data_IF_850129475966
#
_entry.id   IF_850129475966
#
_cell.length_a   1.000
_cell.length_b   1.000
_cell.length_c   1.000
_cell.angle_alpha   90.00
_cell.angle_beta   90.00
_cell.angle_gamma   90.00
#
_symmetry.space_group_name_H-M   'P 1'
#
loop_
_entity.id
_entity.type
_entity.pdbx_description
1 polymer ?
#
# COMPACT_ATOMS: atom_id res chain seq x y z
N UNK A 1 -50.79 -37.37 17.79
CA UNK A 1 -49.48 -36.93 18.12
C UNK A 1 -48.84 -35.68 19.15
N UNK A 2 -48.23 -35.40 19.91
CA UNK A 2 -48.53 -34.68 20.98
C UNK A 2 -47.88 -32.98 20.82
N UNK A 3 -48.49 -32.15 21.03
CA UNK A 3 -48.24 -30.51 20.85
C UNK A 3 -46.77 -30.25 21.55
N UNK A 4 -45.93 -29.77 20.65
CA UNK A 4 -44.24 -29.70 21.81
C UNK A 4 -44.86 -28.21 22.04
N UNK A 5 -45.58 -27.67 22.46
CA UNK A 5 -45.78 -25.86 23.06
C UNK A 5 -46.88 -26.30 24.10
N UNK A 6 -47.62 -27.09 24.06
CA UNK A 6 -48.97 -26.78 25.18
C UNK A 6 -49.00 -28.74 25.65
N UNK A 7 -47.91 -29.33 25.69
CA UNK A 7 -48.29 -31.12 25.91
C UNK A 7 -49.58 -31.38 25.68
N UNK A 8 -50.81 -30.68 24.39
CA UNK A 8 -52.06 -31.54 24.54
C UNK A 8 -52.17 -32.53 23.36
N UNK A 9 -52.90 -33.99 23.86
CA UNK A 9 -52.42 -34.95 22.98
C UNK A 9 -53.23 -35.02 21.62
N UNK A 10 -52.65 -34.57 20.44
CA UNK A 10 -54.18 -34.68 19.17
C UNK A 10 -53.64 -35.49 18.12
N UNK A 11 -55.25 -35.99 17.68
CA UNK A 11 -55.13 -36.96 16.34
C UNK A 11 -53.87 -37.02 15.46
N UNK A 12 -53.31 -37.90 15.10
CA UNK A 12 -52.31 -37.61 13.99
C UNK A 12 -52.48 -37.63 12.93
N UNK A 13 -51.93 -36.49 11.85
CA UNK A 13 -52.07 -35.61 10.67
C UNK A 13 -52.83 -34.75 11.52
N UNK A 14 -52.98 -33.89 12.35
CA UNK A 14 -53.70 -32.99 12.78
C UNK A 14 -52.77 -31.58 12.52
N UNK A 15 -52.97 -30.61 11.64
CA UNK A 15 -51.98 -29.56 10.96
C UNK A 15 -51.60 -28.34 12.43
N UNK A 16 -53.10 -28.73 13.62
CA UNK A 16 -52.76 -26.96 14.50
C UNK A 16 -53.73 -28.07 15.50
N UNK A 17 -52.96 -27.57 16.60
CA UNK A 17 -53.23 -27.95 18.52
C UNK A 17 -54.81 -27.36 18.54
N UNK A 18 -55.77 -28.67 19.12
CA UNK A 18 -57.09 -28.19 19.51
C UNK A 18 -57.26 -27.70 20.50
N UNK A 19 -56.08 -27.18 21.53
CA UNK A 19 -56.21 -26.69 22.42
C UNK A 19 -55.73 -25.48 22.15
N UNK A 20 -54.94 -25.10 21.93
CA UNK A 20 -53.65 -23.62 21.72
C UNK A 20 -53.64 -22.91 20.41
N UNK A 21 -54.17 -23.65 19.73
CA UNK A 21 -53.89 -23.08 18.07
C UNK A 21 -52.93 -23.76 17.46
N UNK A 22 -51.73 -23.74 17.81
CA UNK A 22 -50.58 -23.86 16.80
C UNK A 22 -50.23 -24.61 15.89
N UNK A 23 -49.53 -24.69 15.02
CA UNK A 23 -49.22 -25.68 14.21
C UNK A 23 -48.55 -26.66 14.05
N UNK A 24 -48.80 -27.96 14.35
CA UNK A 24 -48.34 -29.06 14.76
C UNK A 24 -47.04 -29.56 13.77
N UNK A 25 -47.35 -29.05 12.32
CA UNK A 25 -46.34 -29.52 11.29
C UNK A 25 -45.66 -28.48 10.45
N UNK A 26 -44.89 -27.84 11.23
CA UNK A 26 -43.49 -26.98 10.44
C UNK A 26 -42.52 -28.02 10.17
N UNK A 27 -42.31 -28.36 8.75
CA UNK A 27 -40.98 -28.63 8.61
C UNK A 27 -40.02 -27.44 8.52
N UNK A 28 -39.46 -27.37 9.09
CA UNK A 28 -38.46 -26.04 9.15
C UNK A 28 -37.37 -26.36 7.99
N UNK A 29 -37.21 -25.40 7.22
CA UNK A 29 -36.91 -25.38 6.47
C UNK A 29 -34.77 -25.72 6.89
N UNK A 30 -34.39 -26.72 5.82
CA UNK A 30 -32.39 -26.76 6.13
C UNK A 30 -31.58 -25.90 6.15
N UNK A 31 -31.14 -25.94 7.16
CA UNK A 31 -29.92 -25.10 7.98
C UNK A 31 -28.75 -25.12 6.42
N UNK A 32 -28.61 -23.59 5.36
CA UNK A 32 -27.85 -23.76 4.35
C UNK A 32 -26.59 -23.43 4.86
N UNK A 33 -25.35 -24.06 5.16
CA UNK A 33 -24.38 -24.15 5.37
C UNK A 33 -23.79 -22.59 4.48
N UNK A 34 -23.42 -21.72 5.25
CA UNK A 34 -22.86 -20.46 4.53
C UNK A 34 -21.57 -20.40 4.90
N UNK A 35 -20.88 -21.31 4.07
CA UNK A 35 -19.54 -21.57 3.72
C UNK A 35 -18.26 -21.42 2.42
N UNK A 36 -19.17 -20.45 1.45
CA UNK A 36 -18.49 -20.33 -0.07
C UNK A 36 -18.22 -18.97 -0.11
N UNK A 37 -18.30 -18.22 0.94
CA UNK A 37 -17.52 -16.78 0.66
C UNK A 37 -16.24 -16.28 0.50
N UNK A 38 -15.27 -17.26 1.33
CA UNK A 38 -14.37 -16.88 1.05
C UNK A 38 -13.24 -17.15 -0.26
N UNK A 39 -14.16 -18.62 -0.61
CA UNK A 39 -12.73 -18.90 -1.92
C UNK A 39 -12.93 -17.62 -2.78
N UNK A 40 -14.41 -17.27 -3.13
CA UNK A 40 -14.20 -16.44 -4.39
C UNK A 40 -14.05 -15.38 -4.35
N UNK A 41 -13.81 -14.57 -2.77
CA UNK A 41 -13.18 -13.01 -2.44
C UNK A 41 -11.56 -13.66 -2.84
N UNK A 42 -10.85 -14.90 -2.24
CA UNK A 42 -9.36 -14.87 -2.50
C UNK A 42 -9.13 -14.99 -4.08
N UNK A 43 -9.79 -15.82 -4.41
CA UNK A 43 -9.39 -15.76 -6.10
C UNK A 43 -9.69 -14.46 -6.49
N UNK A 44 -10.83 -13.73 -6.53
CA UNK A 44 -10.46 -11.93 -7.16
C UNK A 44 -9.68 -11.42 -6.75
N UNK A 45 -9.03 -11.39 -5.21
CA UNK A 45 -7.48 -10.75 -4.51
C UNK A 45 -6.66 -11.22 -5.51
N UNK A 46 -6.63 -12.69 -5.41
CA UNK A 46 -5.27 -13.00 -6.37
C UNK A 46 -5.16 -12.93 -7.71
N UNK A 47 -7.06 -12.65 -8.34
CA UNK A 47 -6.76 -12.41 -9.87
C UNK A 47 -6.12 -11.10 -10.26
N UNK A 48 -6.80 -9.87 -9.69
CA UNK A 48 -6.78 -8.80 -9.47
C UNK A 48 -5.25 -8.54 -8.87
N UNK A 49 -4.26 -9.03 -7.86
CA UNK A 49 -3.48 -9.18 -7.68
C UNK A 49 -2.45 -9.14 -9.18
N UNK A 50 -2.72 -10.42 -9.66
CA UNK A 50 -2.01 -10.89 -10.90
C UNK A 50 -2.40 -10.09 -12.09
N UNK A 51 -3.38 -9.59 -12.21
CA UNK A 51 -3.66 -8.93 -13.24
C UNK A 51 -2.89 -7.88 -12.98
N UNK A 52 -2.91 -7.20 -11.71
CA UNK A 52 -2.10 -5.99 -11.68
C UNK A 52 -0.50 -5.78 -12.16
N UNK A 53 0.14 -7.17 -11.41
CA UNK A 53 1.26 -7.69 -11.56
C UNK A 53 1.86 -8.02 -13.44
N UNK A 54 0.77 -8.40 -13.94
CA UNK A 54 1.06 -8.69 -15.61
C UNK A 54 0.68 -7.83 -16.20
N UNK A 55 -0.36 -6.97 -16.14
CA UNK A 55 -0.80 -5.56 -16.72
C UNK A 55 -0.76 -3.75 -16.36
N UNK A 56 -0.40 -3.97 -14.82
CA UNK A 56 -0.54 -2.29 -14.37
C UNK A 56 1.25 -2.13 -13.87
N UNK A 57 1.61 -0.96 -14.76
CA UNK A 57 2.37 -0.58 -13.98
C UNK A 57 2.64 -0.29 -12.45
N UNK A 58 3.69 0.25 -11.64
CA UNK A 58 3.52 0.48 -10.20
C UNK A 58 2.99 2.25 -10.20
N UNK A 59 1.99 2.23 -9.68
CA UNK A 59 1.34 4.21 -9.58
C UNK A 59 2.19 5.10 -8.73
N UNK A 60 1.70 6.22 -8.33
CA UNK A 60 2.79 7.48 -8.03
C UNK A 60 2.56 6.99 -6.85
N UNK A 61 1.33 6.63 -6.44
CA UNK A 61 0.93 6.77 -4.66
C UNK A 61 1.51 5.41 -4.25
N UNK A 62 1.76 4.52 -4.93
CA UNK A 62 2.15 3.39 -4.21
C UNK A 62 3.88 3.37 -4.43
N UNK A 63 5.14 4.11 -5.18
CA UNK A 63 5.72 4.61 -5.27
C UNK A 63 6.30 5.33 -4.23
N UNK A 64 5.71 6.53 -3.84
CA UNK A 64 5.34 7.58 -2.72
C UNK A 64 5.39 6.58 -1.24
N UNK A 65 4.02 5.78 -1.04
CA UNK A 65 4.01 4.84 -0.25
C UNK A 65 5.23 3.98 -0.04
N UNK A 66 5.76 3.00 -0.55
CA UNK A 66 6.72 2.75 -0.63
C UNK A 66 7.66 3.29 0.00
N UNK A 67 8.31 4.63 -0.61
CA UNK A 67 9.44 5.52 -0.86
C UNK A 67 9.18 5.93 0.93
N UNK A 68 8.35 6.62 1.56
CA UNK A 68 7.75 6.59 3.15
C UNK A 68 8.25 5.48 3.85
N UNK A 69 7.55 4.64 3.60
CA UNK A 69 7.38 3.38 4.55
C UNK A 69 8.79 2.56 4.47
N UNK A 70 9.61 2.49 3.66
CA UNK A 70 10.92 1.41 3.42
C UNK A 70 11.80 2.63 4.04
N UNK A 71 12.06 3.99 4.45
CA UNK A 71 12.93 4.63 5.33
C UNK A 71 13.02 4.00 6.10
N UNK A 72 11.76 4.11 7.00
CA UNK A 72 11.35 3.93 8.30
C UNK A 72 11.94 2.16 8.82
N UNK A 73 11.35 1.44 7.33
CA UNK A 73 11.42 0.12 8.30
C UNK A 73 12.84 -0.14 7.64
N UNK A 74 14.08 0.66 7.63
CA UNK A 74 15.42 0.39 7.14
C UNK A 74 15.60 -0.24 6.27
N UNK A 75 14.40 -0.65 4.39
CA UNK A 75 14.58 -1.18 3.81
C UNK A 75 15.32 -0.17 2.67
N UNK A 76 16.36 0.19 2.22
CA UNK A 76 17.44 0.58 1.08
C UNK A 76 16.81 -0.02 -0.10
N UNK A 77 16.94 -0.67 -0.46
CA UNK A 77 16.76 -2.10 -1.23
C UNK A 77 14.93 -1.35 -1.80
N UNK A 78 14.50 -1.79 -1.34
CA UNK A 78 12.86 -1.31 -1.80
C UNK A 78 13.14 -0.10 -2.11
N UNK A 79 13.61 1.14 -2.05
CA UNK A 79 13.86 2.54 -2.19
C UNK A 79 14.62 2.65 -3.52
N UNK A 80 15.81 1.66 -3.29
CA UNK A 80 16.52 1.56 -4.58
C UNK A 80 15.79 1.11 -5.52
N UNK A 81 15.03 -0.05 -5.68
CA UNK A 81 14.02 -0.10 -6.55
C UNK A 81 12.90 0.39 -6.93
N UNK A 82 12.54 1.84 -6.55
CA UNK A 82 12.06 3.03 -6.63
C UNK A 82 12.13 4.39 -7.92
N UNK A 83 13.71 3.43 -8.27
CA UNK A 83 14.85 4.80 -9.24
C UNK A 83 14.31 4.00 -10.67
N UNK A 84 14.72 4.42 -11.35
CA UNK A 84 14.77 3.96 -13.21
C UNK A 84 16.01 3.12 -13.09
N UNK A 85 16.25 1.97 -13.66
CA UNK A 85 17.78 0.89 -13.22
C UNK A 85 18.46 1.78 -14.10
N UNK A 86 18.89 2.17 -15.47
CA UNK A 86 19.77 3.31 -15.97
C UNK A 86 20.16 4.16 -14.96
N UNK A 87 19.10 4.73 -14.31
CA UNK A 87 19.40 5.78 -13.54
C UNK A 87 20.63 5.03 -12.39
N UNK A 88 20.26 4.09 -11.55
CA UNK A 88 20.98 3.39 -10.62
C UNK A 88 22.27 2.59 -11.65
N UNK A 89 22.10 2.46 -12.55
CA UNK A 89 23.30 1.61 -13.47
C UNK A 89 24.54 2.57 -13.87
N UNK A 90 24.27 3.93 -14.04
CA UNK A 90 25.19 5.00 -14.52
C UNK A 90 25.92 5.51 -13.12
N UNK A 91 24.89 5.77 -11.60
CA UNK A 91 25.29 6.07 -10.63
C UNK A 91 26.41 4.89 -10.13
N UNK A 92 26.15 3.51 -9.86
CA UNK A 92 26.92 2.38 -9.90
C UNK A 92 28.22 2.74 -10.87
N UNK A 93 28.40 2.59 -11.94
CA UNK A 93 29.36 3.24 -12.68
C UNK A 93 30.00 4.44 -12.80
N UNK A 94 29.76 5.54 -12.44
CA UNK A 94 30.24 6.77 -12.10
C UNK A 94 31.50 6.97 -10.61
N UNK A 95 30.32 6.03 -9.60
CA UNK A 95 31.38 5.91 -8.30
C UNK A 95 32.09 4.59 -7.91
N UNK A 96 31.66 3.65 -9.30
CA UNK A 96 32.33 2.52 -8.99
C UNK A 96 32.03 1.08 -7.45
N UNK A 97 30.93 1.78 -7.37
CA UNK A 97 30.20 1.14 -6.02
C UNK A 97 29.48 -0.35 -7.00
N UNK A 98 29.37 -1.56 -6.14
CA UNK A 98 28.38 -2.68 -6.37
C UNK A 98 27.12 -1.74 -6.05
N UNK A 99 25.99 -2.56 -6.34
CA UNK A 99 24.74 -2.49 -5.70
C UNK A 99 24.73 -2.94 -4.25
N UNK A 100 25.44 -4.28 -3.84
CA UNK A 100 25.33 -4.03 -2.75
C UNK A 100 25.43 -2.83 -1.63
N UNK A 101 26.91 -2.93 -1.80
CA UNK A 101 27.47 -1.74 -1.41
C UNK A 101 26.89 -0.28 -0.94
N UNK A 102 25.63 0.04 -2.02
CA UNK A 102 25.25 1.14 -2.08
C UNK A 102 24.07 0.87 -1.29
N UNK A 103 23.17 -0.34 -1.70
CA UNK A 103 21.98 -0.65 -0.74
C UNK A 103 22.61 -0.87 1.12
N UNK A 104 24.00 -1.23 1.57
CA UNK A 104 24.03 -1.47 2.77
C UNK A 104 24.42 -0.11 3.23
N UNK A 105 25.22 0.88 2.23
CA UNK A 105 25.12 1.96 2.93
C UNK A 105 24.17 2.79 3.19
N UNK A 106 23.16 2.75 2.21
CA UNK A 106 21.91 3.38 2.39
C UNK A 106 21.40 2.70 4.07
N UNK A 107 21.26 1.56 4.05
CA UNK A 107 20.76 1.06 5.25
C UNK A 107 21.14 1.74 6.69
N UNK A 108 22.79 1.79 6.78
CA UNK A 108 23.46 2.26 7.62
C UNK A 108 23.02 3.64 8.07
N UNK A 109 22.75 4.03 6.71
CA UNK A 109 21.98 5.65 7.09
C UNK A 109 20.82 6.03 7.31
N UNK A 110 19.87 5.09 6.69
CA UNK A 110 18.51 4.90 6.96
C UNK A 110 18.58 4.70 8.50
N UNK A 111 19.40 3.54 9.12
CA UNK A 111 19.58 3.14 10.67
C UNK A 111 19.74 4.10 11.62
N UNK A 112 21.05 4.79 10.98
CA UNK A 112 20.93 6.29 12.04
C UNK A 112 19.88 7.31 12.16
N UNK A 113 19.27 7.30 11.31
CA UNK A 113 18.07 8.36 11.34
C UNK A 113 16.96 7.76 11.95
N UNK A 114 16.45 6.57 11.94
CA UNK A 114 15.69 5.71 12.63
C UNK A 114 16.26 5.56 14.46
N UNK A 115 17.57 5.38 14.59
CA UNK A 115 18.05 5.40 15.65
C UNK A 115 17.99 6.65 16.36
N UNK A 116 17.93 7.77 15.13
CA UNK A 116 17.79 9.01 15.93
C UNK A 116 16.40 9.17 16.53
N UNK A 117 15.87 8.53 16.01
CA UNK A 117 13.96 9.04 15.98
C UNK A 117 13.59 8.36 17.75
N UNK A 118 14.17 6.73 17.76
CA UNK A 118 14.26 6.35 18.67
C UNK A 118 14.44 6.98 20.52
N UNK A 119 15.76 7.59 20.16
CA UNK A 119 16.02 8.48 21.03
C UNK A 119 15.51 9.30 21.67
N UNK A 120 15.14 9.98 20.49
CA UNK A 120 14.14 11.45 20.56
C UNK A 120 12.56 11.37 21.26
N UNK A 121 12.11 10.22 20.16
CA UNK A 121 10.59 9.97 20.53
C UNK A 121 9.93 8.84 21.65
N UNK A 122 10.88 8.10 21.73
CA UNK A 122 11.55 6.40 22.57
C UNK A 122 10.92 5.70 21.71
N UNK A 123 11.23 4.62 21.72
CA UNK A 123 11.00 3.19 20.68
C UNK A 123 9.86 2.59 20.13
N UNK A 124 8.68 3.19 21.22
CA UNK A 124 7.49 3.13 20.59
C UNK A 124 6.60 4.06 19.65
N UNK A 125 7.57 4.82 18.98
CA UNK A 125 6.98 6.15 18.16
C UNK A 125 6.27 5.38 16.75
N UNK A 126 5.13 6.53 16.19
CA UNK A 126 4.39 5.71 15.56
C UNK A 126 4.53 6.76 14.03
N UNK A 127 4.66 6.25 13.17
CA UNK A 127 4.30 6.85 12.04
C UNK A 127 3.03 6.88 11.42
N UNK A 128 2.53 8.17 10.89
CA UNK A 128 0.93 8.35 10.15
C UNK A 128 1.75 9.51 9.01
N UNK A 129 1.41 9.34 7.89
CA UNK A 129 1.39 10.42 6.65
C UNK A 129 -0.02 10.23 5.56
N UNK A 130 -0.10 11.40 4.99
CA UNK A 130 -1.03 11.65 4.00
C UNK A 130 -0.23 12.62 3.02
N UNK A 131 -0.71 12.15 1.78
CA UNK A 131 0.15 12.58 0.58
C UNK A 131 -1.32 13.83 0.39
N UNK A 132 -1.07 14.77 0.12
CA UNK A 132 -1.80 15.41 0.07
C UNK A 132 -2.22 16.72 -1.49
N UNK A 133 -1.51 17.96 -1.61
CA UNK A 133 -1.06 18.67 -3.06
C UNK A 133 -0.56 17.09 -3.81
N UNK A 134 -1.03 17.49 -4.92
CA UNK A 134 -0.46 16.56 -6.12
C UNK A 134 -0.74 17.70 -7.44
N UNK A 135 0.49 17.36 -8.08
CA UNK A 135 0.53 18.86 -9.19
C UNK A 135 1.12 17.96 -10.42
N UNK A 136 0.78 18.12 -11.22
CA UNK A 136 1.26 17.69 -12.84
C UNK A 136 2.02 18.41 -12.81
N UNK A 137 3.25 17.62 -13.62
CA UNK A 137 4.43 18.67 -14.45
C UNK A 137 3.82 19.02 -15.64
N UNK A 138 3.64 19.81 -16.17
CA UNK A 138 3.20 19.94 -17.69
C UNK A 138 3.90 20.95 -18.41
N UNK A 139 3.90 21.30 -19.87
CA UNK A 139 4.67 21.84 -20.78
C UNK A 139 5.96 22.38 -20.91
N UNK A 140 6.23 23.09 -20.64
CA UNK A 140 7.65 23.55 -20.59
C UNK A 140 8.78 22.87 -19.57
N UNK A 141 8.06 23.11 -17.89
CA UNK A 141 8.42 21.87 -17.51
C UNK A 141 8.71 20.68 -17.30
N UNK A 142 7.77 20.12 -18.10
CA UNK A 142 7.67 18.48 -18.36
C UNK A 142 8.82 18.38 -19.29
N UNK A 143 9.07 18.74 -20.30
CA UNK A 143 10.31 18.93 -21.67
C UNK A 143 11.58 19.36 -20.77
N UNK A 144 12.19 20.52 -20.18
CA UNK A 144 12.98 20.31 -19.80
C UNK A 144 13.76 19.26 -18.87
N UNK A 145 12.10 18.85 -18.05
CA UNK A 145 13.03 17.75 -16.98
C UNK A 145 12.74 16.29 -17.89
N UNK A 146 12.12 16.29 -19.05
CA UNK A 146 12.96 14.58 -20.23
C UNK A 146 13.89 15.13 -20.86
N UNK A 147 14.41 16.05 -20.50
CA UNK A 147 15.93 16.48 -20.68
C UNK A 147 16.78 15.84 -20.05
N UNK A 148 16.65 16.07 -18.78
CA UNK A 148 17.31 15.46 -17.99
C UNK A 148 18.19 14.17 -18.09
N UNK A 149 16.96 13.31 -18.50
CA UNK A 149 17.12 11.96 -18.59
C UNK A 149 17.44 11.23 -19.95
N UNK A 150 17.46 12.03 -21.19
CA UNK A 150 17.67 12.00 -22.39
C UNK A 150 19.19 11.29 -22.91
N UNK A 151 20.47 11.76 -22.01
CA UNK A 151 21.67 10.87 -22.29
C UNK A 151 21.73 9.54 -21.42
N UNK A 152 20.55 9.67 -20.33
CA UNK A 152 20.59 7.50 -20.39
C UNK A 152 19.79 7.32 -20.90
N UNK A 153 18.86 7.60 -22.18
CA UNK A 153 18.09 6.87 -22.47
C UNK A 153 16.55 6.31 -21.42
N UNK A 154 16.59 7.46 -20.87
CA UNK A 154 15.40 7.24 -20.04
C UNK A 154 13.85 8.04 -20.47
N UNK A 155 13.32 7.11 -21.04
CA UNK A 155 11.72 7.99 -21.70
C UNK A 155 10.69 8.27 -20.47
N UNK A 156 10.89 9.86 -20.06
CA UNK A 156 10.05 9.98 -19.14
C UNK A 156 8.51 10.79 -20.07
N UNK A 157 7.48 9.90 -19.51
CA UNK A 157 6.05 10.67 -20.22
C UNK A 157 4.97 10.96 -19.52
N UNK A 158 5.55 11.27 -18.14
CA UNK A 158 4.41 12.74 -17.28
C UNK A 158 5.44 12.58 -15.92
N UNK A 159 5.14 13.49 -14.93
CA UNK A 159 5.84 13.96 -14.25
C UNK A 159 4.96 13.84 -12.74
N UNK A 160 5.34 14.43 -11.68
CA UNK A 160 4.32 14.42 -10.86
C UNK A 160 4.93 15.27 -9.09
N UNK A 161 4.69 16.45 -8.92
CA UNK A 161 4.84 16.75 -7.34
C UNK A 161 4.01 16.44 -6.47
N UNK A 162 4.54 15.51 -5.29
CA UNK A 162 3.34 15.12 -4.43
C UNK A 162 3.87 15.67 -2.77
N UNK A 163 3.19 16.31 -2.71
CA UNK A 163 3.40 16.70 -1.49
C UNK A 163 2.70 16.02 0.08
N UNK A 164 3.59 15.47 0.78
CA UNK A 164 3.82 14.20 2.16
C UNK A 164 3.54 14.65 3.66
N UNK A 165 2.76 14.86 3.97
CA UNK A 165 2.53 15.39 5.18
C UNK A 165 3.01 14.47 6.23
N UNK A 166 3.81 14.20 6.95
CA UNK A 166 4.09 13.24 7.84
C UNK A 166 4.26 13.71 9.50
N UNK A 167 3.38 12.98 10.36
CA UNK A 167 3.44 12.69 11.73
C UNK A 167 4.13 11.50 12.49
N UNK A 168 5.13 12.17 13.30
CA UNK A 168 5.84 10.49 14.26
C UNK A 168 5.43 11.22 15.13
N UNK A 169 4.57 10.32 15.81
CA UNK A 169 3.81 10.58 17.93
C UNK A 169 4.90 9.28 18.32
N UNK A 170 5.78 10.18 19.19
CA UNK A 170 6.43 9.45 20.14
C UNK A 170 5.62 9.30 21.46
N UNK A 171 5.90 9.03 22.85
CA UNK A 171 5.34 8.77 24.01
C UNK A 171 4.94 10.49 24.65
N UNK A 172 5.70 11.37 24.20
CA UNK A 172 5.16 12.66 24.88
C UNK A 172 5.41 13.52 23.80
N UNK A 173 5.78 13.46 22.85
CA UNK A 173 6.25 14.42 21.69
C UNK A 173 5.58 14.33 20.29
N UNK A 174 5.07 14.71 19.50
CA UNK A 174 4.73 14.72 18.53
C UNK A 174 4.92 15.94 17.37
N UNK A 175 5.74 15.32 16.50
CA UNK A 175 6.91 16.28 15.13
C UNK A 175 5.93 15.69 13.89
N UNK A 176 5.70 16.89 13.50
CA UNK A 176 4.79 16.92 12.18
C UNK A 176 5.77 17.63 10.84
N UNK A 177 5.86 17.61 9.36
CA UNK A 177 6.59 18.03 8.67
C UNK A 177 6.19 17.59 6.83
N UNK A 178 6.18 18.73 6.29
CA UNK A 178 6.16 18.11 4.99
C UNK A 178 7.33 18.15 3.98
N UNK A 179 7.19 17.25 3.12
CA UNK A 179 7.88 16.98 2.34
C UNK A 179 7.06 17.13 0.91
N UNK A 180 8.25 17.48 -0.60
CA UNK A 180 7.74 17.55 -1.87
C UNK A 180 8.65 16.23 -2.55
N UNK A 181 7.54 15.05 -3.09
CA UNK A 181 8.05 14.37 -3.37
C UNK A 181 7.87 14.31 -4.75
N UNK A 182 8.76 14.33 -5.71
CA UNK A 182 8.27 14.25 -7.38
C UNK A 182 8.77 12.86 -7.21
N UNK A 183 7.97 12.84 -8.69
CA UNK A 183 8.11 11.53 -9.19
C UNK A 183 7.91 11.78 -11.13
N UNK A 184 8.66 10.50 -11.28
CA UNK A 184 8.78 10.32 -13.02
C UNK A 184 7.93 9.06 -13.46
N UNK A 185 7.59 9.10 -14.53
CA UNK A 185 6.28 8.17 -15.14
C UNK A 185 7.04 7.33 -16.09
N UNK A 186 7.97 6.15 -16.38
CA UNK A 186 8.67 5.56 -17.34
C UNK A 186 7.99 4.59 -17.72
N UNK A 187 7.32 3.98 -19.10
CA UNK A 187 6.46 3.21 -19.42
C UNK A 187 5.78 3.26 -18.58
N UNK A 188 5.06 2.05 -18.00
CA UNK A 188 4.09 1.92 -17.03
C UNK A 188 3.75 2.09 -15.63
N UNK A 189 5.17 2.07 -15.37
CA UNK A 189 5.33 2.75 -13.94
C UNK A 189 5.70 3.81 -13.44
N UNK A 190 5.57 4.34 -12.32
CA UNK A 190 6.17 5.74 -11.39
C UNK A 190 7.36 5.02 -11.06
N UNK A 191 8.51 6.09 -10.86
CA UNK A 191 9.94 6.30 -10.01
C UNK A 191 9.53 7.60 -9.43
N UNK A 192 10.64 7.44 -8.54
CA UNK A 192 11.51 8.72 -7.91
C UNK A 192 12.06 9.46 -8.78
N UNK A 193 12.27 10.68 -8.99
CA UNK A 193 13.02 12.06 -9.52
C UNK A 193 14.17 12.16 -8.63
N UNK A 194 15.17 11.44 -9.38
CA UNK A 194 16.76 11.83 -8.06
C UNK A 194 16.87 13.56 -8.96
N UNK A 195 16.82 13.87 -9.49
CA UNK A 195 17.27 14.76 -10.28
C UNK A 195 16.32 16.11 -9.58
N UNK A 196 15.50 16.06 -9.54
CA UNK A 196 14.51 16.81 -8.57
C UNK A 196 14.74 16.56 -7.32
N UNK A 197 15.08 15.61 -6.53
CA UNK A 197 15.29 15.37 -4.85
C UNK A 197 16.68 15.62 -4.66
N UNK A 198 17.73 15.83 -5.85
CA UNK A 198 18.88 15.95 -5.39
C UNK A 198 19.17 17.24 -4.83
N UNK A 199 17.94 18.07 -4.39
CA UNK A 199 17.56 19.10 -3.89
C UNK A 199 17.45 19.00 -2.25
N UNK A 200 17.40 17.50 -1.90
CA UNK A 200 16.42 17.82 -0.36
C UNK A 200 17.30 16.83 0.31
N UNK A 201 18.78 16.21 -0.05
CA UNK A 201 19.79 16.00 0.68
C UNK A 201 20.93 17.01 0.86
#
# INVERSE_FOLDING_TARGET
MLCKKCGTENPDGAKYCSKCGKALNEKSPAKKNREKGIVLAVCVIVAVVLLVYTLGGRSYKKTIDTFVTSQFAVDAQSIVELLPEKVVDKALEETGYSKTELVDEANDSLKKQVDSLDQSLGDDWKLSYKMTNVEDVTDDDLDDLKSNYEDINVKVSAAKTVEVEFTLKGDETEVSNSLEISVIKVDRSWYLDLYTMGNLF
#
